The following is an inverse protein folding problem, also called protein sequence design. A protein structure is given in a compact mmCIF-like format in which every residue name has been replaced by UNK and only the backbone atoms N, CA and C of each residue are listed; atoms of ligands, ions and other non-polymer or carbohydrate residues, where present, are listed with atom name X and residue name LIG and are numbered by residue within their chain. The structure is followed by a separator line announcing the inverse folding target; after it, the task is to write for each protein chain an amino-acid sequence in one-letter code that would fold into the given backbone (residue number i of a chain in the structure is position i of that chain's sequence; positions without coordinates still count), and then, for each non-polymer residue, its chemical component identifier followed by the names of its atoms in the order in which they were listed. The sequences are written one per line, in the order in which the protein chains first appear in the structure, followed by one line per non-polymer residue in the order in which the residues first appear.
data_IF_885738260600
#
_entry.id   IF_885738260600
#
_cell.length_a   1.000
_cell.length_b   1.000
_cell.length_c   1.000
_cell.angle_alpha   90.00
_cell.angle_beta   90.00
_cell.angle_gamma   90.00
#
_symmetry.space_group_name_H-M   'P 1'
#
loop_
_entity.id
_entity.type
_entity.pdbx_description
1 polymer ?
#
# COMPACT_ATOMS: atom_id res chain seq x y z
N UNK A 1 19.15 22.07 8.14
CA UNK A 1 17.86 20.70 7.29
C UNK A 1 17.55 20.88 5.69
N UNK A 2 18.06 20.19 5.29
CA UNK A 2 17.02 19.85 3.58
C UNK A 2 15.47 19.78 4.15
N UNK A 3 14.31 20.59 2.99
CA UNK A 3 13.21 20.28 3.17
C UNK A 3 12.99 18.99 2.46
N UNK A 4 11.84 18.50 2.71
CA UNK A 4 11.43 17.05 2.30
C UNK A 4 11.13 17.10 0.75
N UNK A 5 10.96 18.55 0.05
CA UNK A 5 10.97 18.24 -1.14
C UNK A 5 12.02 18.17 -1.72
N UNK A 6 13.03 19.01 -1.40
CA UNK A 6 14.66 18.86 -1.84
C UNK A 6 15.12 17.32 -1.50
N UNK A 7 14.61 16.85 -0.83
CA UNK A 7 15.15 15.29 -0.15
C UNK A 7 14.33 14.48 -1.03
N UNK A 8 12.88 14.77 -1.40
CA UNK A 8 12.42 13.84 -2.40
C UNK A 8 12.80 13.82 -4.06
N UNK A 9 13.30 15.11 -4.29
CA UNK A 9 13.93 15.39 -5.72
C UNK A 9 15.07 14.99 -5.54
N UNK A 10 16.25 14.56 -4.78
CA UNK A 10 17.44 14.00 -4.91
C UNK A 10 17.50 12.91 -4.57
N UNK A 11 16.48 12.16 -4.22
CA UNK A 11 16.10 10.77 -4.54
C UNK A 11 16.56 9.80 -2.95
N UNK A 12 16.86 10.77 -1.68
CA UNK A 12 17.14 10.88 -0.58
C UNK A 12 15.74 10.27 0.10
N UNK A 13 14.89 10.32 -0.10
CA UNK A 13 13.14 10.14 0.47
C UNK A 13 12.92 8.71 -0.96
N UNK A 14 12.53 7.48 -0.28
CA UNK A 14 12.22 6.57 -1.25
C UNK A 14 11.02 6.00 -0.09
N UNK A 15 9.37 6.43 -0.10
CA UNK A 15 8.71 6.15 0.05
C UNK A 15 8.02 4.79 0.41
N UNK A 16 7.97 4.17 -1.19
CA UNK A 16 7.41 2.85 -1.92
C UNK A 16 8.53 1.76 -1.03
N UNK A 17 9.99 2.12 -1.19
CA UNK A 17 10.88 1.29 -0.94
C UNK A 17 11.24 0.70 1.10
N UNK A 18 10.76 2.06 1.47
CA UNK A 18 10.58 1.93 2.93
C UNK A 18 9.24 1.20 3.36
N UNK A 19 8.65 0.80 2.53
CA UNK A 19 6.88 0.63 3.12
C UNK A 19 7.27 -1.36 3.03
N UNK A 20 7.91 -1.56 4.67
CA UNK A 20 7.45 -2.78 5.27
C UNK A 20 6.56 -2.57 5.94
N UNK A 21 5.64 -3.95 5.41
CA UNK A 21 4.43 -4.51 6.20
C UNK A 21 5.22 -5.07 7.56
N UNK A 22 4.79 -3.88 8.77
CA UNK A 22 5.01 -4.31 10.45
C UNK A 22 4.09 -4.85 10.83
N UNK A 23 3.26 -5.35 10.53
CA UNK A 23 2.27 -6.29 11.41
C UNK A 23 2.99 -7.49 10.62
N UNK A 24 2.81 -8.07 12.50
CA UNK A 24 3.10 -9.47 12.31
C UNK A 24 2.41 -11.14 12.18
N UNK A 25 0.87 -10.56 11.75
CA UNK A 25 -0.15 -11.13 10.87
C UNK A 25 0.57 -11.15 9.64
N UNK A 26 0.94 -10.33 8.88
CA UNK A 26 1.18 -10.24 7.75
C UNK A 26 2.24 -11.36 7.03
N UNK A 27 3.17 -11.54 7.73
CA UNK A 27 4.16 -12.82 7.44
C UNK A 27 3.50 -14.25 7.62
N UNK A 28 2.49 -14.28 8.84
CA UNK A 28 2.03 -15.57 8.97
C UNK A 28 1.04 -15.50 8.27
N UNK A 29 0.18 -14.80 7.53
CA UNK A 29 -1.04 -14.73 6.21
C UNK A 29 -0.55 -14.96 4.98
N UNK A 30 0.73 -14.37 4.34
CA UNK A 30 1.54 -14.81 3.15
C UNK A 30 2.02 -16.37 3.57
N UNK A 31 2.73 -16.56 4.92
CA UNK A 31 2.78 -18.46 4.96
C UNK A 31 1.86 -18.96 4.41
N UNK A 32 0.84 -18.70 4.99
CA UNK A 32 -0.21 -19.61 4.97
C UNK A 32 -0.75 -19.71 3.48
N UNK A 33 -0.87 -18.59 2.42
CA UNK A 33 -1.10 -18.30 1.47
C UNK A 33 -0.30 -19.07 0.60
N UNK A 34 1.31 -19.16 0.82
CA UNK A 34 2.38 -20.07 0.21
C UNK A 34 1.88 -21.29 0.54
N UNK A 35 1.77 -21.98 1.42
CA UNK A 35 1.48 -22.92 1.66
C UNK A 35 0.04 -23.87 0.94
N UNK A 36 -0.66 -23.00 1.08
CA UNK A 36 -1.99 -23.37 0.13
C UNK A 36 -1.40 -23.56 -1.16
N UNK A 37 -0.99 -22.94 -1.67
CA UNK A 37 -0.58 -23.25 -3.20
C UNK A 37 0.49 -23.65 -3.88
N UNK A 38 1.29 -24.56 -2.69
CA UNK A 38 2.11 -25.57 -2.61
C UNK A 38 1.30 -26.95 -2.63
N UNK A 39 0.17 -26.20 -1.53
CA UNK A 39 -0.76 -27.64 -2.22
C UNK A 39 -1.66 -28.18 -3.14
N UNK A 40 -2.13 -26.62 -4.06
CA UNK A 40 -2.64 -27.04 -5.17
C UNK A 40 -1.60 -27.15 -6.19
N UNK A 41 -0.54 -27.08 -6.24
CA UNK A 41 0.31 -27.24 -7.24
C UNK A 41 0.54 -28.58 -6.91
N UNK A 42 0.55 -29.46 -6.11
CA UNK A 42 0.84 -31.13 -6.28
C UNK A 42 -0.45 -31.75 -6.49
N UNK A 43 -1.68 -31.01 -6.71
CA UNK A 43 -3.38 -31.48 -6.77
C UNK A 43 -3.71 -31.26 -8.06
N UNK A 44 -3.46 -30.36 -8.89
CA UNK A 44 -3.33 -29.76 -10.12
C UNK A 44 -2.44 -30.43 -10.96
N UNK A 45 -3.29 -30.39 -12.58
CA UNK A 45 -2.03 -30.68 -13.46
C UNK A 45 -1.63 -29.24 -13.96
N UNK A 46 -0.40 -29.05 -14.90
CA UNK A 46 -0.01 -28.23 -14.70
C UNK A 46 -0.63 -27.03 -15.46
N UNK A 47 -1.76 -27.34 -16.60
CA UNK A 47 -2.42 -26.39 -16.90
C UNK A 47 -3.41 -25.64 -16.06
N UNK A 48 -4.32 -26.36 -15.02
CA UNK A 48 -5.25 -26.29 -13.89
C UNK A 48 -4.78 -25.33 -13.34
N UNK A 49 -2.84 -25.34 -12.90
CA UNK A 49 -2.37 -24.37 -12.27
C UNK A 49 -1.83 -23.17 -12.09
N UNK A 50 -1.45 -23.19 -13.84
CA UNK A 50 -1.53 -22.16 -14.51
C UNK A 50 -2.63 -21.28 -14.41
N UNK A 51 -3.49 -21.83 -14.91
CA UNK A 51 -4.74 -20.82 -14.64
C UNK A 51 -5.17 -20.28 -12.73
N UNK A 52 -4.67 -21.41 -12.08
CA UNK A 52 -4.96 -20.58 -10.86
C UNK A 52 -4.21 -19.38 -10.24
N UNK A 53 -2.75 -19.67 -11.39
CA UNK A 53 -1.78 -18.30 -11.28
C UNK A 53 -2.16 -17.23 -11.55
N UNK A 54 -2.97 -17.19 -12.84
CA UNK A 54 -3.27 -16.05 -13.72
C UNK A 54 -4.73 -15.61 -12.52
N UNK A 55 -5.26 -16.67 -12.01
CA UNK A 55 -6.43 -15.57 -11.38
C UNK A 55 -6.09 -15.10 -10.59
N UNK A 56 -5.22 -15.14 -9.50
CA UNK A 56 -4.09 -14.71 -8.35
C UNK A 56 -3.60 -13.40 -8.84
N UNK A 57 -2.45 -13.68 -10.35
CA UNK A 57 -2.57 -12.76 -10.41
C UNK A 57 -3.38 -11.34 -10.79
N UNK A 58 -4.56 -11.67 -11.43
CA UNK A 58 -5.77 -10.10 -11.58
C UNK A 58 -6.44 -10.30 -10.12
N UNK A 59 -6.36 -11.49 -9.08
CA UNK A 59 -6.96 -10.23 -8.00
C UNK A 59 -5.95 -9.43 -7.50
N UNK A 60 -4.50 -9.93 -7.86
CA UNK A 60 -3.73 -9.03 -6.83
C UNK A 60 -3.82 -7.58 -7.30
N UNK A 61 -3.85 -7.74 -8.95
CA UNK A 61 -3.75 -6.27 -9.55
C UNK A 61 -5.42 -5.50 -9.21
N UNK A 62 -6.08 -6.39 -9.24
CA UNK A 62 -7.49 -5.74 -8.77
C UNK A 62 -7.28 -4.90 -7.29
N UNK A 63 -6.53 -5.56 -6.36
CA UNK A 63 -6.54 -5.40 -4.80
C UNK A 63 -5.37 -4.47 -5.23
N UNK A 64 -4.41 -4.26 -6.00
CA UNK A 64 -3.48 -3.05 -6.46
C UNK A 64 -4.07 -1.62 -6.83
N UNK A 65 -5.33 -2.04 -7.81
CA UNK A 65 -6.03 -0.82 -8.47
C UNK A 65 -6.48 -0.04 -7.09
N UNK A 66 -7.63 -0.91 -6.63
CA UNK A 66 -8.49 -0.53 -5.06
C UNK A 66 -7.26 0.27 -4.26
N UNK A 67 -6.72 -0.58 -3.73
CA UNK A 67 -5.54 0.25 -2.81
C UNK A 67 -4.88 1.57 -3.04
N UNK A 68 -4.27 2.00 -4.53
CA UNK A 68 -4.07 2.80 -5.08
C UNK A 68 -4.79 4.33 -5.03
N UNK A 69 -6.24 4.01 -5.57
CA UNK A 69 -7.04 4.86 -5.25
C UNK A 69 -7.57 5.15 -3.81
N UNK A 70 -7.52 4.35 -2.87
CA UNK A 70 -7.86 4.31 -1.84
C UNK A 70 -6.73 5.46 -1.00
N UNK A 71 -5.46 5.13 -1.31
CA UNK A 71 -4.20 5.96 -1.14
C UNK A 71 -4.51 7.53 -1.11
N UNK A 72 -4.87 7.29 -2.76
CA UNK A 72 -5.03 8.89 -3.22
C UNK A 72 -6.03 9.70 -2.75
N UNK A 73 -7.30 9.13 -1.79
CA UNK A 73 -8.40 9.98 -1.71
C UNK A 73 -7.93 10.11 -0.09
N UNK A 74 -7.28 8.91 0.71
CA UNK A 74 -6.78 9.17 2.11
C UNK A 74 -5.69 10.34 2.22
N UNK A 75 -5.25 10.46 1.56
CA UNK A 75 -3.85 11.22 1.75
C UNK A 75 -4.66 12.91 1.40
N UNK A 76 -5.40 13.00 -0.24
CA UNK A 76 -5.74 14.33 -0.14
C UNK A 76 -6.88 14.92 1.12
N UNK A 77 -7.71 13.65 1.61
CA UNK A 77 -8.66 14.18 2.46
C UNK A 77 -7.75 13.98 3.75
N UNK A 78 -6.73 13.72 4.43
CA UNK A 78 -5.65 14.07 5.23
C UNK A 78 -5.19 15.13 5.09
N UNK A 79 -4.97 15.96 3.87
CA UNK A 79 -4.10 17.28 3.29
C UNK A 79 -5.69 17.84 3.54
N UNK A 80 -6.44 18.08 3.14
CA UNK A 80 -7.66 19.17 2.96
C UNK A 80 -7.76 19.07 4.93
N UNK A 81 -8.13 17.89 5.39
CA UNK A 81 -8.13 18.48 7.15
C UNK A 81 -7.08 19.11 7.76
N UNK A 82 -5.54 18.70 7.83
CA UNK A 82 -4.66 19.40 8.23
C UNK A 82 -5.02 21.21 7.18
N UNK A 83 -5.42 21.68 6.08
CA UNK A 83 -5.26 22.95 6.17
C UNK A 83 -6.38 23.68 7.14
N UNK A 84 -7.88 22.86 7.13
CA UNK A 84 -8.90 23.27 7.95
C UNK A 84 -8.40 23.50 9.09
N UNK A 85 -7.44 23.00 10.34
CA UNK A 85 -6.95 22.96 11.16
C UNK A 85 -5.67 24.20 11.27
N UNK A 86 -4.97 24.70 10.43
CA UNK A 86 -4.15 25.22 10.61
C UNK A 86 -4.72 26.58 9.79
N UNK A 87 -5.88 26.66 9.39
CA UNK A 87 -6.65 28.24 9.28
C UNK A 87 -7.11 28.87 10.13
N UNK A 88 -8.49 27.33 11.08
CA UNK A 88 -9.12 27.70 12.48
C UNK A 88 -7.53 28.31 13.70
N UNK A 89 -6.99 27.56 13.47
CA UNK A 89 -5.58 28.05 14.56
C UNK A 89 -5.42 29.71 14.14
N UNK A 90 -4.88 29.95 12.67
CA UNK A 90 -4.31 31.25 12.55
C UNK A 90 -5.88 32.39 12.96
N UNK A 91 -7.06 31.70 12.34
CA UNK A 91 -8.24 32.59 12.91
C UNK A 91 -8.21 33.17 14.86
N UNK A 92 -7.93 32.00 15.52
CA UNK A 92 -7.59 31.50 17.04
C UNK A 92 -7.13 32.65 17.50
N UNK A 93 -5.42 32.22 16.91
CA UNK A 93 -3.89 33.31 17.04
C UNK A 93 -4.40 34.60 16.93
N UNK A 94 -4.84 35.39 15.80
CA UNK A 94 -5.08 36.73 14.92
C UNK A 94 -6.50 37.26 15.91
N UNK A 95 -7.12 36.74 16.73
CA UNK A 95 -8.07 37.47 17.32
C UNK A 95 -8.03 37.72 18.69
#
# INVERSE_FOLDING_TARGET
MRSILEALYCGDIRPVETIVPTDPEYRTLNRKIFEALKTWEKKLSAIEFSQLEELLDLRSRSSSMYAKVSFIHGFQFGALMMTEVYTARDELVNS
#
